data_IF_117339480216
#
_entry.id   IF_117339480216
#
_cell.length_a   1.000
_cell.length_b   1.000
_cell.length_c   1.000
_cell.angle_alpha   90.00
_cell.angle_beta   90.00
_cell.angle_gamma   90.00
#
_symmetry.space_group_name_H-M   'P 1'
#
loop_
_entity.id
_entity.type
_entity.pdbx_description
1 polymer ?
#
# COMPACT_ATOMS: atom_id res chain seq x y z
N UNK A 1 -6.89 -14.06 17.87
CA UNK A 1 -5.37 -12.71 17.95
C UNK A 1 -5.40 -13.24 16.13
N UNK A 2 -5.50 -12.04 15.31
CA UNK A 2 -4.86 -11.85 14.43
C UNK A 2 -3.38 -12.07 14.16
N UNK A 3 -2.59 -12.42 13.31
CA UNK A 3 -1.38 -11.79 13.15
C UNK A 3 -1.11 -10.35 13.29
N UNK A 4 -1.80 -9.13 12.88
CA UNK A 4 -1.64 -8.24 12.94
C UNK A 4 -1.96 -7.75 14.58
N UNK A 5 -2.57 -8.74 15.34
CA UNK A 5 -2.63 -8.33 17.27
C UNK A 5 -0.88 -8.72 17.57
N UNK A 6 -0.99 -10.34 16.65
CA UNK A 6 0.71 -10.26 17.15
C UNK A 6 2.04 -9.28 16.83
N UNK A 7 1.73 -8.99 16.14
CA UNK A 7 3.07 -7.93 15.24
C UNK A 7 2.64 -6.71 16.48
N UNK A 8 1.43 -5.83 16.47
CA UNK A 8 1.35 -4.57 17.42
C UNK A 8 1.76 -5.33 18.73
N UNK A 9 1.72 -6.86 19.33
CA UNK A 9 1.52 -6.99 20.57
C UNK A 9 3.41 -7.06 20.44
N UNK A 10 4.28 -7.15 19.88
CA UNK A 10 5.75 -7.89 19.68
C UNK A 10 6.47 -6.11 19.54
N UNK A 11 5.50 -5.45 19.03
CA UNK A 11 6.10 -3.99 18.25
C UNK A 11 7.68 -3.39 18.19
N UNK A 12 7.82 -3.55 19.66
CA UNK A 12 9.07 -2.38 20.47
C UNK A 12 10.39 -3.52 20.37
N UNK A 13 10.23 -4.79 19.50
CA UNK A 13 11.37 -5.13 19.97
C UNK A 13 11.42 -5.82 17.93
N UNK A 14 10.42 -5.15 17.31
CA UNK A 14 10.56 -5.53 16.37
C UNK A 14 11.23 -4.14 14.88
N UNK A 15 11.94 -4.35 14.05
CA UNK A 15 12.22 -3.47 12.82
C UNK A 15 11.53 -2.95 12.13
N UNK A 16 11.22 -2.11 11.47
CA UNK A 16 10.06 -1.06 10.45
C UNK A 16 10.06 -2.58 9.26
N UNK A 17 11.59 -2.79 9.11
CA UNK A 17 11.30 -4.28 8.19
C UNK A 17 10.58 -5.33 8.59
N UNK A 18 10.88 -5.84 9.89
CA UNK A 18 10.45 -7.46 10.50
C UNK A 18 8.68 -6.92 10.70
N UNK A 19 8.59 -5.47 10.88
CA UNK A 19 6.62 -5.07 10.99
C UNK A 19 6.01 -5.06 9.31
N UNK A 20 7.14 -4.69 7.96
CA UNK A 20 6.99 -4.50 6.87
C UNK A 20 6.33 -6.09 6.37
N UNK A 21 7.31 -7.04 6.51
CA UNK A 21 7.47 -8.41 5.92
C UNK A 21 6.76 -9.14 6.65
N UNK A 22 6.28 -8.78 8.14
CA UNK A 22 5.10 -9.52 8.79
C UNK A 22 3.65 -9.17 8.28
N UNK A 23 3.23 -8.30 7.42
CA UNK A 23 2.06 -7.55 7.05
C UNK A 23 1.95 -8.34 5.90
N UNK A 24 3.34 -9.26 4.43
CA UNK A 24 3.01 -9.57 4.12
C UNK A 24 2.49 -11.46 4.13
N UNK A 25 2.24 -11.74 5.08
CA UNK A 25 1.24 -12.85 5.63
C UNK A 25 -0.26 -12.40 5.40
N UNK A 26 -0.60 -11.44 4.95
CA UNK A 26 -2.08 -11.57 4.46
C UNK A 26 -2.24 -12.17 3.28
N UNK A 27 -1.45 -12.69 2.71
CA UNK A 27 -1.92 -14.14 1.48
C UNK A 27 -1.76 -15.23 2.32
N UNK A 28 -1.17 -15.43 2.75
CA UNK A 28 -1.31 -16.86 3.77
C UNK A 28 -2.31 -17.21 5.08
N UNK A 29 -2.69 -15.63 5.30
CA UNK A 29 -3.48 -15.51 6.70
C UNK A 29 -4.79 -14.68 6.23
N UNK A 30 -6.31 -14.82 5.37
CA UNK A 30 -6.47 -13.63 4.72
C UNK A 30 -7.35 -13.24 5.55
N UNK A 31 -7.23 -11.18 5.65
CA UNK A 31 -7.93 -10.35 6.40
C UNK A 31 -9.07 -10.02 5.69
N UNK A 32 -10.31 -9.48 6.03
CA UNK A 32 -11.05 -9.18 5.69
C UNK A 32 -10.48 -7.16 5.82
N UNK A 33 -10.40 -6.93 4.12
CA UNK A 33 -9.53 -5.45 4.17
C UNK A 33 -10.91 -4.37 4.60
N UNK A 34 -12.21 -4.80 4.73
CA UNK A 34 -13.14 -3.41 5.81
C UNK A 34 -12.96 -3.72 6.69
N UNK A 35 -12.29 -4.62 7.22
CA UNK A 35 -11.99 -4.76 9.10
C UNK A 35 -10.22 -4.01 8.94
N UNK A 36 -9.34 -3.59 8.30
CA UNK A 36 -8.27 -3.12 8.52
C UNK A 36 -8.33 -1.66 9.13
N UNK A 37 -10.04 -1.28 8.93
CA UNK A 37 -9.84 0.44 9.58
C UNK A 37 -10.05 0.24 11.05
N UNK A 38 -10.21 -1.16 11.88
CA UNK A 38 -9.91 -1.17 13.11
C UNK A 38 -7.91 -0.84 13.61
N UNK A 39 -7.36 -1.44 12.96
CA UNK A 39 -5.61 -1.37 13.15
C UNK A 39 -5.17 0.04 13.10
N UNK A 40 -3.70 0.53 13.48
CA UNK A 40 -3.48 1.53 13.39
C UNK A 40 -3.17 1.94 11.94
N UNK A 41 -3.26 3.76 11.36
CA UNK A 41 -3.10 3.74 9.89
C UNK A 41 -1.90 3.61 9.65
N UNK A 42 -0.38 3.26 10.42
CA UNK A 42 0.94 2.69 9.45
C UNK A 42 0.56 1.24 9.34
N UNK A 43 -0.65 0.59 9.93
CA UNK A 43 -0.65 -1.11 9.49
C UNK A 43 -1.45 -0.95 8.38
N UNK A 44 -2.20 -0.31 8.27
CA UNK A 44 -3.35 0.00 7.09
C UNK A 44 -2.49 0.05 5.41
N UNK A 45 -1.39 1.43 5.86
CA UNK A 45 -0.92 1.92 4.39
C UNK A 45 0.17 0.48 4.42
N UNK A 46 1.10 -0.11 5.06
CA UNK A 46 1.56 -1.45 4.84
C UNK A 46 0.83 -2.23 4.21
N UNK A 47 -0.45 -2.64 4.74
CA UNK A 47 -1.35 -3.42 3.73
C UNK A 47 -1.44 -3.20 2.30
N UNK A 48 -2.16 -1.38 2.46
CA UNK A 48 -2.12 -0.84 1.20
C UNK A 48 -1.27 -1.56 -0.32
N UNK A 49 0.23 -1.02 0.39
CA UNK A 49 0.85 -0.94 -0.42
C UNK A 49 1.72 -2.04 -0.86
N UNK A 50 1.24 -3.30 -0.20
CA UNK A 50 1.72 -4.49 -0.04
C UNK A 50 0.95 -4.65 -1.60
N UNK A 51 -0.68 -4.82 -1.33
CA UNK A 51 -1.82 -5.17 -2.20
C UNK A 51 -1.56 -4.38 -3.24
N UNK A 52 -0.92 -3.04 -3.46
CA UNK A 52 -1.18 -2.78 -4.61
C UNK A 52 0.27 -3.08 -5.35
N UNK A 53 1.32 -3.28 -4.77
CA UNK A 53 2.78 -3.72 -5.18
C UNK A 53 2.48 -5.27 -6.27
N UNK A 54 1.81 -5.90 -5.45
CA UNK A 54 1.17 -7.30 -5.57
C UNK A 54 0.60 -7.51 -7.34
N UNK A 55 -0.56 -6.60 -7.03
CA UNK A 55 -1.16 -6.73 -7.86
C UNK A 55 -0.69 -5.85 -9.04
N UNK A 56 -0.03 -4.59 -9.18
CA UNK A 56 0.91 -4.30 -10.48
C UNK A 56 2.15 -5.29 -11.25
N UNK A 57 2.60 -5.77 -9.91
CA UNK A 57 3.65 -7.05 -10.31
C UNK A 57 3.16 -8.13 -10.68
N UNK A 58 1.71 -8.51 -10.52
CA UNK A 58 1.21 -9.76 -10.75
C UNK A 58 0.55 -9.67 -12.41
N UNK A 59 -0.36 -8.22 -12.21
CA UNK A 59 -1.64 -8.52 -13.12
C UNK A 59 -1.33 -7.22 -13.72
N UNK A 60 -0.58 -5.96 -13.85
CA UNK A 60 -0.57 -4.97 -14.68
C UNK A 60 -1.40 -3.90 -13.94
N UNK A 61 -1.67 -2.66 -14.70
CA UNK A 61 -2.69 -1.90 -14.28
C UNK A 61 -4.28 -2.25 -15.01
N UNK A 62 -4.05 -2.95 -15.51
CA UNK A 62 -5.60 -3.43 -15.50
C UNK A 62 -6.11 -4.47 -14.65
N UNK A 63 -5.27 -5.14 -14.12
CA UNK A 63 -5.49 -5.57 -12.80
C UNK A 63 -5.99 -5.22 -11.95
N UNK A 64 -5.43 -4.34 -11.47
CA UNK A 64 -5.39 -2.97 -10.27
C UNK A 64 -7.04 -2.96 -10.56
N UNK A 65 -6.97 -2.03 -11.42
CA UNK A 65 -8.44 -1.57 -11.84
C UNK A 65 -9.32 -1.87 -12.26
N UNK A 66 -9.34 -3.51 -12.51
CA UNK A 66 -10.82 -4.41 -12.74
C UNK A 66 -10.89 -5.58 -11.85
N UNK A 67 -10.22 -5.65 -11.20
CA UNK A 67 -10.07 -6.54 -9.71
C UNK A 67 -10.95 -5.64 -9.02
N UNK A 68 -11.20 -6.35 -7.58
CA UNK A 68 -11.79 -6.21 -6.53
C UNK A 68 -10.70 -5.61 -6.08
N UNK A 69 -9.61 -5.35 -6.35
CA UNK A 69 -8.70 -4.61 -5.46
C UNK A 69 -8.47 -3.17 -5.99
N UNK A 70 -9.08 -2.89 -7.12
CA UNK A 70 -9.28 -1.72 -7.70
C UNK A 70 -10.41 -0.74 -6.31
N UNK A 71 -11.52 -1.52 -6.19
CA UNK A 71 -12.13 -0.62 -4.94
C UNK A 71 -11.37 -0.12 -3.90
N UNK A 72 -10.84 0.17 -3.89
CA UNK A 72 -9.57 -0.07 -2.49
C UNK A 72 -8.64 1.34 -3.29
N UNK A 73 -8.46 1.82 -4.68
CA UNK A 73 -7.82 2.77 -4.70
C UNK A 73 -7.37 3.81 -4.35
N UNK A 74 -8.10 4.27 -3.36
CA UNK A 74 -8.11 5.44 -2.80
C UNK A 74 -7.25 5.14 -1.47
N UNK A 75 -7.20 4.53 -1.00
CA UNK A 75 -6.68 3.82 0.00
C UNK A 75 -5.14 3.76 -0.16
N UNK A 76 -4.93 3.06 -1.70
CA UNK A 76 -3.15 2.97 -2.13
C UNK A 76 -2.98 4.17 -2.03
N UNK A 77 -3.87 5.26 -2.65
CA UNK A 77 -3.36 6.71 -3.09
C UNK A 77 -3.06 7.24 -1.92
N UNK A 78 -3.60 6.91 -0.68
CA UNK A 78 -3.40 7.37 0.35
C UNK A 78 -2.48 7.07 0.98
N UNK A 79 -1.84 5.64 1.17
CA UNK A 79 -0.73 5.32 1.74
C UNK A 79 0.47 5.77 1.09
N UNK A 80 0.12 5.82 -0.03
CA UNK A 80 1.79 6.35 -0.86
C UNK A 80 1.61 7.77 -0.39
N UNK A 81 0.72 8.34 -0.27
CA UNK A 81 0.77 10.30 0.34
C UNK A 81 1.78 10.07 1.45
N UNK A 82 1.06 9.28 2.33
CA UNK A 82 1.60 9.11 3.86
C UNK A 82 3.05 8.82 3.84
N UNK A 83 3.44 7.81 3.30
CA UNK A 83 5.10 7.58 2.65
C UNK A 83 5.69 8.60 1.83
N UNK A 84 4.96 9.55 1.99
CA UNK A 84 5.80 10.63 1.08
C UNK A 84 5.99 10.53 -0.88
N UNK A 85 5.46 9.29 -1.03
CA UNK A 85 5.33 9.21 -2.95
C UNK A 85 4.15 9.84 -3.37
N UNK A 86 4.70 11.01 -3.18
CA UNK A 86 3.73 12.13 -3.66
C UNK A 86 3.57 12.20 -5.30
N UNK A 87 4.30 11.74 -6.23
CA UNK A 87 4.10 11.28 -7.71
C UNK A 87 3.82 9.86 -8.20
N UNK A 88 3.97 8.79 -7.38
CA UNK A 88 3.18 7.71 -7.79
C UNK A 88 1.64 8.09 -7.23
N UNK A 89 1.67 8.73 -6.01
CA UNK A 89 -0.09 8.90 -5.79
C UNK A 89 -0.38 9.69 -6.80
N UNK A 90 -0.22 10.65 -7.18
CA UNK A 90 -0.45 11.34 -8.24
C UNK A 90 -0.83 10.79 -9.42
N UNK A 91 0.28 10.32 -10.05
CA UNK A 91 0.11 8.93 -11.17
C UNK A 91 -0.98 7.92 -11.46
N UNK A 92 -0.82 7.27 -9.52
CA UNK A 92 -2.01 6.87 -9.77
C UNK A 92 -3.80 7.02 -9.70
N UNK A 93 -3.88 8.65 -9.36
CA UNK A 93 -5.08 9.09 -8.97
C UNK A 93 -5.30 9.36 -10.44
N UNK A 94 -4.37 10.18 -11.23
CA UNK A 94 -4.68 10.17 -12.46
C UNK A 94 -5.18 8.96 -13.29
N UNK A 95 -4.53 8.29 -13.17
CA UNK A 95 -4.90 6.84 -14.11
C UNK A 95 -6.53 6.11 -13.59
N UNK A 96 -6.65 6.39 -12.20
CA UNK A 96 -7.62 6.05 -11.42
C UNK A 96 -9.04 7.13 -12.16
N UNK A 97 -8.78 7.82 -12.10
CA UNK A 97 -9.72 9.27 -13.18
C UNK A 97 -10.20 9.06 -13.96
N UNK A 98 -9.19 8.40 -14.96
CA UNK A 98 -9.64 8.38 -16.32
C UNK A 98 -9.91 7.26 -16.47
N UNK A 99 -9.78 6.19 -15.64
CA UNK A 99 -10.00 4.61 -15.94
C UNK A 99 -11.72 5.28 -15.63
N UNK A 100 -12.30 6.03 -14.53
CA UNK A 100 -13.78 6.35 -13.86
C UNK A 100 -14.38 7.09 -15.08
N UNK A 101 -13.90 8.21 -15.92
CA UNK A 101 -14.45 8.48 -16.52
C UNK A 101 -14.03 8.76 -17.99
N UNK A 102 -13.33 7.73 -18.88
CA UNK A 102 -13.34 8.46 -20.13
C UNK A 102 -12.16 7.34 -20.78
N UNK A 103 -12.22 6.12 -19.84
CA UNK A 103 -11.84 5.03 -20.19
C UNK A 103 -10.68 4.52 -21.47
N UNK A 104 -10.06 5.62 -21.59
CA UNK A 104 -8.84 5.89 -22.67
C UNK A 104 -7.65 5.02 -22.16
N UNK A 105 -7.54 3.76 -22.34
CA UNK A 105 -6.69 2.80 -21.88
C UNK A 105 -5.28 3.20 -22.74
N UNK A 106 -5.22 4.10 -23.94
CA UNK A 106 -3.35 4.24 -24.12
C UNK A 106 -2.86 5.08 -23.23
N UNK A 107 -3.79 6.37 -22.62
CA UNK A 107 -3.11 6.92 -21.84
C UNK A 107 -3.44 6.28 -20.34
N UNK A 108 -3.90 5.73 -20.07
CA UNK A 108 -3.49 4.72 -19.04
C UNK A 108 -2.25 3.85 -18.66
N UNK A 109 -2.34 3.38 -20.03
CA UNK A 109 -0.93 2.63 -20.50
C UNK A 109 0.31 3.32 -20.17
N UNK A 110 0.11 4.61 -21.27
CA UNK A 110 1.13 5.27 -20.77
C UNK A 110 1.76 5.78 -19.65
N UNK A 111 0.65 6.43 -18.78
CA UNK A 111 1.23 6.69 -17.04
C UNK A 111 1.09 5.93 -16.29
N UNK A 112 0.87 4.50 -16.70
CA UNK A 112 1.06 3.15 -15.90
C UNK A 112 3.09 2.84 -16.46
N UNK A 113 3.02 3.01 -17.61
CA UNK A 113 4.81 3.03 -17.58
C UNK A 113 5.71 3.99 -16.13
N UNK A 114 4.95 5.31 -15.91
CA UNK A 114 5.50 5.83 -15.18
C UNK A 114 5.56 5.59 -13.21
N UNK A 115 5.00 4.48 -13.31
CA UNK A 115 4.64 3.81 -11.93
C UNK A 115 6.16 3.22 -11.47
N UNK A 116 6.67 3.20 -9.91
CA UNK A 116 7.83 2.78 -9.91
C UNK A 116 8.21 1.46 -10.07
N UNK A 117 7.47 0.36 -10.35
CA UNK A 117 8.16 -0.74 -10.75
C UNK A 117 8.16 -0.90 -12.00
N UNK A 118 7.89 0.37 -12.92
CA UNK A 118 8.61 0.51 -14.22
C UNK A 118 9.77 1.54 -14.61
N UNK A 119 10.14 2.00 -13.02
CA UNK A 119 11.35 2.99 -13.44
C UNK A 119 12.28 2.73 -12.41
N UNK A 120 13.35 3.72 -12.72
CA UNK A 120 14.40 3.30 -11.32
C UNK A 120 14.34 3.76 -10.28
N UNK A 121 13.15 3.69 -9.48
CA UNK A 121 12.36 4.14 -7.87
C UNK A 121 12.17 3.30 -7.58
N UNK A 122 12.20 3.27 -6.12
CA UNK A 122 11.99 1.91 -5.10
C UNK A 122 11.59 3.03 -3.68
N UNK A 123 10.15 2.52 -3.52
CA UNK A 123 8.66 3.06 -2.59
C UNK A 123 9.35 2.64 -0.88
N UNK A 124 10.34 1.37 -1.51
CA UNK A 124 10.24 0.41 -0.35
C UNK A 124 11.24 1.16 1.24
N UNK A 125 12.60 1.91 0.44
CA UNK A 125 12.82 2.94 1.67
C UNK A 125 12.03 4.08 2.33
N UNK A 126 11.19 4.42 1.53
CA UNK A 126 9.88 5.39 2.15
C UNK A 126 9.13 4.83 2.90
N UNK A 127 8.89 3.63 2.60
CA UNK A 127 8.05 3.07 3.66
C UNK A 127 8.30 2.67 5.26
N UNK A 128 9.60 2.20 4.92
CA UNK A 128 10.63 2.10 5.74
C UNK A 128 10.78 2.88 7.17
N UNK A 129 11.22 4.06 6.04
CA UNK A 129 11.12 5.32 7.40
C UNK A 129 10.27 5.88 7.91
N UNK A 130 8.53 5.54 6.92
CA UNK A 130 7.49 6.10 7.60
C UNK A 130 7.24 4.92 8.86
N UNK A 131 7.16 3.55 8.55
CA UNK A 131 6.61 2.40 9.74
C UNK A 131 7.56 3.16 10.98
N UNK A 132 9.59 3.07 10.74
CA UNK A 132 9.65 3.56 12.01
C UNK A 132 9.44 4.56 12.50
N UNK A 133 9.42 5.50 12.24
CA UNK A 133 8.70 6.88 12.72
C UNK A 133 6.94 6.87 13.24
N UNK A 134 6.51 5.55 12.24
CA UNK A 134 4.99 5.76 13.44
C UNK A 134 5.05 4.83 14.57
N UNK A 135 5.87 3.69 14.27
CA UNK A 135 5.76 2.94 15.60
C UNK A 135 6.48 3.19 16.75
N UNK A 136 7.20 4.70 16.74
CA UNK A 136 7.88 5.08 18.08
C UNK A 136 7.21 6.05 18.10
N UNK A 137 5.51 6.43 17.39
CA UNK A 137 4.72 7.26 17.72
C UNK A 137 3.69 6.86 18.49
N UNK A 138 3.15 5.25 18.04
CA UNK A 138 2.50 4.04 18.74
C UNK A 138 2.69 3.91 19.48
N UNK A 139 4.31 3.67 20.37
CA UNK A 139 4.70 3.30 21.44
C UNK A 139 4.71 4.37 22.18
N UNK A 140 5.05 5.23 22.23
CA UNK A 140 4.81 6.66 22.71
C UNK A 140 3.61 6.62 23.31
N UNK A 141 2.44 6.03 22.35
CA UNK A 141 0.78 6.54 23.04
C UNK A 141 0.34 5.46 23.90
N UNK A 142 1.15 4.28 24.00
CA UNK A 142 0.50 3.53 25.09
C UNK A 142 0.66 3.64 26.70
#
# INVERSE_FOLDING_TARGET
MSFIDEVLSNISVMSANDVIQSMSRIYDEPVDRDALSAYPQFIQDIIWIIDMDTELAMNGIGGLLENSTGRYADKMIDALRHISADKEAETLAQIYQIYQSDLDSEKIDELAGSLYLYIDFDIWPLLEAYVEAEKERYEASK
#
